data_IF_282473982038
#
_entry.id   IF_282473982038
#
_cell.length_a   1.000
_cell.length_b   1.000
_cell.length_c   1.000
_cell.angle_alpha   90.00
_cell.angle_beta   90.00
_cell.angle_gamma   90.00
#
_symmetry.space_group_name_H-M   'P 1'
#
loop_
_entity.id
_entity.type
_entity.pdbx_description
1 polymer ?
#
# COMPACT_ATOMS: atom_id res chain seq x y z
N UNK A 1 15.61 -7.82 -7.51
CA UNK A 1 14.55 -6.80 -7.47
C UNK A 1 13.02 -8.01 -6.80
N UNK A 2 12.69 -7.58 -5.79
CA UNK A 2 11.75 -8.79 -5.60
C UNK A 2 10.50 -7.53 -4.85
N UNK A 3 9.16 -8.37 -5.39
CA UNK A 3 7.95 -7.38 -4.95
C UNK A 3 7.02 -8.70 -4.21
N UNK A 4 6.59 -7.80 -3.16
CA UNK A 4 5.61 -8.67 -2.35
C UNK A 4 4.23 -7.83 -2.55
N UNK A 5 3.11 -8.68 -3.20
CA UNK A 5 2.08 -8.18 -3.73
C UNK A 5 0.63 -8.66 -3.11
N UNK A 6 -0.35 -7.86 -2.57
CA UNK A 6 -1.64 -8.48 -1.64
C UNK A 6 -2.63 -7.31 -2.09
N UNK A 7 -3.70 -7.91 -1.56
CA UNK A 7 -5.01 -7.25 -1.82
C UNK A 7 -5.75 -7.12 0.04
N UNK A 8 -6.23 -6.27 0.28
CA UNK A 8 -7.12 -5.83 1.58
C UNK A 8 -5.90 -6.07 3.38
N UNK A 9 -5.95 -7.44 4.00
CA UNK A 9 -4.98 -7.25 4.48
C UNK A 9 -3.76 -7.89 4.16
N UNK A 10 -4.03 -8.19 2.97
CA UNK A 10 -2.67 -8.75 2.27
C UNK A 10 -2.01 -7.41 1.93
N UNK A 11 -2.60 -6.45 1.07
CA UNK A 11 -1.98 -5.17 1.14
C UNK A 11 -1.53 -4.27 1.97
N UNK A 12 -2.15 -5.04 3.01
CA UNK A 12 -1.23 -4.18 4.57
C UNK A 12 -0.36 -4.59 5.42
N UNK A 13 0.02 -6.25 4.50
CA UNK A 13 1.22 -6.94 5.31
C UNK A 13 2.20 -6.55 4.06
N UNK A 14 1.92 -6.19 2.27
CA UNK A 14 2.51 -6.27 1.15
C UNK A 14 3.92 -4.83 1.90
N UNK A 15 3.16 -3.93 2.16
CA UNK A 15 3.46 -2.81 2.60
C UNK A 15 4.72 -2.94 4.08
N UNK A 16 3.64 -3.59 5.36
CA UNK A 16 4.73 -3.91 5.98
C UNK A 16 5.75 -4.65 5.51
N UNK A 17 5.44 -5.88 5.23
CA UNK A 17 7.11 -6.67 4.85
C UNK A 17 8.18 -5.71 4.12
N UNK A 18 8.12 -4.63 3.54
CA UNK A 18 8.60 -4.06 2.56
C UNK A 18 9.38 -3.08 3.20
N UNK A 19 8.57 -2.77 4.42
CA UNK A 19 9.15 -1.53 5.74
C UNK A 19 10.25 -2.52 6.73
N UNK A 20 9.84 -3.93 6.79
CA UNK A 20 10.47 -4.24 7.76
C UNK A 20 11.74 -5.11 7.25
N UNK A 21 11.57 -5.50 5.89
CA UNK A 21 12.67 -6.18 5.63
C UNK A 21 12.79 -5.44 3.74
N UNK A 22 13.80 -4.38 3.88
CA UNK A 22 13.79 -4.10 2.14
C UNK A 22 15.12 -4.77 1.90
N UNK A 23 15.65 -5.38 2.58
CA UNK A 23 16.64 -6.10 2.00
C UNK A 23 16.18 -7.30 1.37
N UNK A 24 15.16 -7.45 1.17
CA UNK A 24 14.19 -8.93 0.62
C UNK A 24 12.92 -8.43 -0.24
N UNK A 25 12.36 -7.24 0.51
CA UNK A 25 11.17 -6.94 -0.49
C UNK A 25 11.42 -5.34 -0.80
N UNK A 26 12.13 -4.93 -1.75
CA UNK A 26 12.65 -3.65 -2.41
C UNK A 26 11.12 -2.78 -2.94
N UNK A 27 10.27 -3.53 -2.94
CA UNK A 27 9.08 -3.11 -3.70
C UNK A 27 7.91 -3.86 -2.91
N UNK A 28 6.76 -2.87 -2.83
CA UNK A 28 5.46 -2.97 -2.27
C UNK A 28 4.45 -3.33 -3.50
N UNK A 29 3.36 -3.84 -3.42
CA UNK A 29 1.97 -3.50 -4.23
C UNK A 29 0.85 -3.79 -3.30
N UNK A 30 0.22 -3.11 -3.06
CA UNK A 30 -1.32 -2.92 -2.18
C UNK A 30 -2.53 -2.55 -2.74
N UNK A 31 -3.35 -3.39 -2.77
CA UNK A 31 -4.15 -2.87 -3.72
C UNK A 31 -5.54 -3.33 -2.58
N UNK A 32 -6.23 -2.31 -2.16
CA UNK A 32 -7.47 -2.27 -1.21
C UNK A 32 -7.01 -2.03 -0.01
N UNK A 33 -5.60 -2.03 0.46
CA UNK A 33 -5.08 -2.19 2.19
C UNK A 33 -5.57 -1.59 3.16
N UNK A 34 -6.20 -2.78 4.14
CA UNK A 34 -6.47 -2.73 5.50
C UNK A 34 -5.54 -1.86 6.31
N UNK A 35 -5.28 -0.61 5.60
CA UNK A 35 -4.23 0.48 6.40
C UNK A 35 -5.25 0.76 8.06
N UNK A 36 -6.63 0.72 8.19
CA UNK A 36 -7.16 1.00 9.41
C UNK A 36 -6.57 -0.36 10.51
N UNK A 37 -5.81 -1.04 10.49
CA UNK A 37 -5.92 -1.84 11.30
C UNK A 37 -4.78 -1.47 12.26
N UNK A 38 -4.37 -1.71 13.46
CA UNK A 38 -5.68 -2.67 14.10
C UNK A 38 -7.04 -2.00 14.72
N UNK A 39 -7.92 -2.58 14.82
CA UNK A 39 -9.29 -1.80 15.00
C UNK A 39 -9.38 -1.88 16.68
N UNK A 40 -8.34 -1.37 17.07
CA UNK A 40 -8.61 -1.50 19.09
C UNK A 40 -8.34 0.30 19.00
N UNK A 41 -8.79 0.13 20.03
CA UNK A 41 -9.02 1.91 20.81
C UNK A 41 -7.58 2.46 21.23
N UNK A 42 -6.46 2.11 20.89
CA UNK A 42 -5.36 2.49 21.00
C UNK A 42 -4.43 3.29 20.17
N UNK A 43 -4.53 2.25 18.85
CA UNK A 43 -4.21 3.31 17.82
C UNK A 43 -4.94 2.68 16.10
N UNK A 44 -5.83 3.03 15.59
CA UNK A 44 -5.88 3.05 14.52
C UNK A 44 -4.38 3.31 13.67
N UNK A 45 -4.72 2.39 12.32
CA UNK A 45 -3.46 3.26 11.45
C UNK A 45 -1.98 2.76 11.79
N UNK A 46 -2.20 1.60 12.50
CA UNK A 46 -0.59 1.56 13.31
C UNK A 46 -0.02 1.19 12.18
N UNK A 47 0.24 0.79 11.06
CA UNK A 47 1.52 1.04 9.64
C UNK A 47 1.63 2.47 9.34
N UNK A 48 0.46 3.01 9.48
CA UNK A 48 0.93 4.29 8.77
C UNK A 48 1.45 4.75 9.93
N UNK A 49 1.38 5.05 11.04
CA UNK A 49 2.34 5.72 12.11
C UNK A 49 3.51 5.58 11.97
N UNK A 50 3.85 3.89 11.92
CA UNK A 50 5.05 3.94 11.94
C UNK A 50 6.17 4.13 10.48
N UNK A 51 5.25 4.48 9.73
CA UNK A 51 5.74 5.20 8.31
C UNK A 51 6.28 6.51 8.26
N UNK A 52 5.31 7.46 9.30
CA UNK A 52 5.48 8.80 10.00
C UNK A 52 6.63 9.34 10.87
N UNK A 53 7.27 8.05 11.18
CA UNK A 53 8.24 8.47 12.65
C UNK A 53 9.39 8.04 12.72
N UNK A 54 9.54 6.27 11.61
CA UNK A 54 10.30 5.48 11.50
C UNK A 54 11.24 6.45 10.40
N UNK A 55 12.42 5.99 10.41
CA UNK A 55 13.91 6.20 9.33
C UNK A 55 13.58 5.89 8.22
N UNK A 56 13.45 6.57 7.68
CA UNK A 56 12.66 6.10 5.78
C UNK A 56 13.31 5.07 4.83
N UNK A 57 12.62 4.10 4.80
CA UNK A 57 13.27 3.28 4.35
C UNK A 57 13.95 3.20 2.13
N UNK A 58 14.41 1.97 1.93
CA UNK A 58 15.06 2.31 0.73
C UNK A 58 14.02 1.38 -0.10
N UNK A 59 12.69 1.48 0.09
CA UNK A 59 11.60 0.80 -1.15
C UNK A 59 10.43 1.71 -1.78
N UNK A 60 9.90 0.79 -2.98
CA UNK A 60 9.08 1.43 -4.17
C UNK A 60 7.38 1.30 -3.49
N UNK A 61 6.65 1.71 -3.59
CA UNK A 61 5.34 1.36 -3.15
C UNK A 61 4.49 1.75 -4.63
N UNK A 62 3.45 0.62 -4.71
CA UNK A 62 2.23 1.27 -5.70
C UNK A 62 0.83 0.38 -5.13
N UNK A 63 0.34 1.87 -4.70
CA UNK A 63 -1.01 1.78 -3.98
C UNK A 63 -2.32 1.87 -5.05
N UNK A 64 -3.13 1.41 -4.54
CA UNK A 64 -4.49 1.01 -5.58
C UNK A 64 -6.11 1.08 -4.64
N UNK A 65 -6.86 1.81 -4.86
CA UNK A 65 -7.94 1.61 -4.10
C UNK A 65 -9.54 2.07 -4.37
N UNK A 66 -10.54 1.41 -4.48
CA UNK A 66 -11.62 1.80 -5.14
C UNK A 66 -12.16 3.18 -4.75
N UNK A 67 -13.08 3.42 -5.52
CA UNK A 67 -13.65 5.09 -5.17
C UNK A 67 -15.45 4.61 -4.07
N UNK A 68 -15.29 3.26 -3.86
CA UNK A 68 -16.73 2.60 -3.74
C UNK A 68 -16.38 2.14 -2.62
N UNK A 69 -14.81 2.29 -2.12
CA UNK A 69 -14.97 1.75 -0.53
C UNK A 69 -14.55 2.34 0.54
N UNK A 70 -15.85 2.61 0.93
CA UNK A 70 -15.85 4.13 1.61
C UNK A 70 -15.27 4.22 3.03
N UNK A 71 -15.00 2.80 3.68
CA UNK A 71 -13.87 2.13 5.00
C UNK A 71 -12.74 2.26 4.32
N UNK A 72 -12.03 2.49 3.52
CA UNK A 72 -10.49 1.88 3.04
C UNK A 72 -10.56 2.92 2.08
N UNK A 73 -11.12 4.20 1.61
CA UNK A 73 -10.62 5.24 0.71
C UNK A 73 -9.87 6.02 1.05
N UNK A 74 -9.94 6.65 1.97
CA UNK A 74 -9.58 7.57 3.16
C UNK A 74 -8.32 7.21 3.96
N UNK A 75 -8.38 5.84 4.48
CA UNK A 75 -7.36 5.47 5.05
C UNK A 75 -5.67 5.42 4.14
N UNK A 76 -6.39 4.65 2.86
CA UNK A 76 -5.23 5.32 2.13
C UNK A 76 -5.05 6.45 1.40
N UNK A 77 -5.51 7.20 1.72
CA UNK A 77 -5.47 8.25 1.09
C UNK A 77 -4.62 9.03 2.25
N UNK A 78 -4.73 8.64 3.63
CA UNK A 78 -4.04 9.02 4.26
C UNK A 78 -2.63 8.40 4.45
N UNK A 79 -2.36 7.10 4.31
CA UNK A 79 -0.78 6.55 4.04
C UNK A 79 -0.39 7.10 2.84
N UNK A 80 -0.53 7.33 1.85
CA UNK A 80 0.10 7.82 0.58
C UNK A 80 0.20 9.38 1.41
N UNK A 81 -0.27 9.77 1.68
CA UNK A 81 -0.22 11.27 2.13
C UNK A 81 0.81 11.30 3.03
N UNK A 82 1.22 10.29 4.04
CA UNK A 82 2.51 10.46 4.99
C UNK A 82 3.84 9.57 3.89
N UNK A 83 3.36 8.97 2.96
CA UNK A 83 4.14 8.24 1.63
C UNK A 83 4.97 9.55 1.20
N UNK A 84 3.99 10.31 0.73
CA UNK A 84 4.57 11.31 -0.10
C UNK A 84 5.65 12.18 0.70
N UNK A 85 4.54 12.77 2.00
CA UNK A 85 5.46 14.08 3.15
C UNK A 85 6.74 12.91 3.58
N UNK A 86 6.66 11.88 3.67
CA UNK A 86 7.99 11.27 4.01
C UNK A 86 8.84 10.89 3.28
N UNK A 87 8.81 11.18 1.74
CA UNK A 87 9.58 10.97 0.87
C UNK A 87 9.65 9.98 0.15
N UNK A 88 9.05 8.90 0.16
CA UNK A 88 8.99 7.62 -0.45
C UNK A 88 8.85 7.50 -1.70
N UNK A 89 9.11 7.02 -3.01
CA UNK A 89 8.87 6.67 -3.82
C UNK A 89 7.45 5.69 -3.70
N UNK A 90 6.09 6.67 -4.70
CA UNK A 90 5.32 5.97 -4.33
C UNK A 90 4.12 6.05 -5.63
N UNK A 91 3.40 4.96 -6.45
CA UNK A 91 2.63 5.53 -7.41
C UNK A 91 1.22 5.21 -6.73
N UNK A 92 0.38 6.25 -6.46
CA UNK A 92 -0.86 5.72 -6.23
C UNK A 92 -1.97 5.81 -7.39
N UNK A 93 -2.79 5.18 -7.25
CA UNK A 93 -4.11 4.90 -7.93
C UNK A 93 -5.27 4.87 -7.51
N UNK A 94 -6.37 5.51 -7.75
CA UNK A 94 -8.31 5.29 -7.08
C UNK A 94 -8.75 5.08 -8.68
N UNK A 95 -9.74 3.48 -8.35
CA UNK A 95 -10.07 2.92 -8.91
C UNK A 95 -11.50 3.13 -9.19
N UNK A 96 -12.69 3.26 -10.58
CA UNK A 96 -14.01 3.14 -9.66
C UNK A 96 -14.54 1.78 -10.16
N UNK A 97 -14.63 1.07 -8.90
CA UNK A 97 -15.01 0.24 -8.36
C UNK A 97 -15.03 0.23 -6.57
N UNK A 98 -15.44 -1.21 -6.28
CA UNK A 98 -15.08 -1.48 -4.71
C UNK A 98 -13.89 -2.75 -4.46
N UNK A 99 -14.09 -3.36 -3.18
CA UNK A 99 -13.47 -3.96 -2.73
C UNK A 99 -13.67 -5.72 -3.63
N UNK A 100 -13.37 -5.55 -4.52
CA UNK A 100 -13.85 -6.99 -5.32
C UNK A 100 -12.46 -7.19 -6.25
N UNK A 101 -12.56 -8.77 -6.42
CA UNK A 101 -11.62 -9.80 -7.42
C UNK A 101 -11.94 -9.16 -8.34
N UNK A 102 -12.47 -8.71 -9.42
CA UNK A 102 -12.81 -8.60 -10.44
C UNK A 102 -11.15 -7.19 -10.86
N UNK A 103 -11.83 -6.11 -9.97
CA UNK A 103 -11.18 -5.06 -10.20
C UNK A 103 -9.69 -5.19 -10.19
N UNK A 104 -9.01 -5.45 -8.90
CA UNK A 104 -8.04 -6.08 -8.56
C UNK A 104 -7.25 -7.05 -9.35
N UNK A 105 -7.59 -7.82 -10.12
CA UNK A 105 -7.03 -9.11 -11.05
C UNK A 105 -6.18 -7.75 -11.73
N UNK A 106 -7.05 -7.14 -12.98
CA UNK A 106 -6.16 -5.61 -13.49
C UNK A 106 -5.15 -5.17 -13.00
N UNK A 107 -5.56 -4.58 -11.69
CA UNK A 107 -4.61 -3.83 -11.14
C UNK A 107 -3.27 -4.46 -10.84
N UNK A 108 -3.74 -6.04 -10.47
CA UNK A 108 -2.21 -6.63 -9.71
C UNK A 108 -1.32 -6.11 -11.49
N UNK A 109 -2.02 -6.88 -12.72
CA UNK A 109 -1.07 -6.57 -13.64
C UNK A 109 -0.44 -5.66 -13.82
N UNK A 110 -1.41 -4.06 -14.08
CA UNK A 110 -0.49 -2.68 -14.16
C UNK A 110 0.57 -2.47 -12.87
N UNK A 111 0.42 -3.03 -12.08
CA UNK A 111 0.76 -2.55 -10.98
C UNK A 111 2.57 -3.35 -10.89
N UNK A 112 2.20 -4.54 -10.75
CA UNK A 112 3.62 -5.45 -11.38
C UNK A 112 4.56 -4.50 -12.83
N UNK A 113 3.82 -4.40 -13.45
CA UNK A 113 4.41 -3.86 -15.02
C UNK A 113 5.03 -2.49 -14.63
N UNK A 114 4.23 -2.24 -13.65
CA UNK A 114 4.96 -0.27 -13.31
C UNK A 114 5.84 -0.46 -12.21
N UNK A 115 6.30 -1.43 -11.39
CA UNK A 115 6.74 -1.53 -10.53
C UNK A 115 8.35 -2.44 -10.98
N UNK A 116 8.05 -3.06 -12.05
CA UNK A 116 9.23 -3.80 -12.62
C UNK A 116 9.72 -3.47 -13.91
N UNK A 117 9.10 -2.43 -14.45
CA UNK A 117 9.38 -2.06 -15.50
C UNK A 117 10.17 -0.64 -15.18
N UNK A 118 10.46 0.06 -14.41
CA UNK A 118 11.64 0.71 -14.24
C UNK A 118 13.25 0.34 -14.25
N UNK A 119 14.47 1.12 -15.07
CA UNK A 119 15.19 0.72 -15.29
C UNK A 119 15.95 0.34 -13.96
#
# INVERSE_FOLDING_TARGET
RTVVAGQSAGGLTAAFAAFQRPDRFGLALSQSGSFWWPDDDREGEWLTGQYAWAERRPITLHLEVGRQEWMLLEENRRFRNILRARGYDVRYREFNGGHDYACWRGGLADGLAALLGRP
#
